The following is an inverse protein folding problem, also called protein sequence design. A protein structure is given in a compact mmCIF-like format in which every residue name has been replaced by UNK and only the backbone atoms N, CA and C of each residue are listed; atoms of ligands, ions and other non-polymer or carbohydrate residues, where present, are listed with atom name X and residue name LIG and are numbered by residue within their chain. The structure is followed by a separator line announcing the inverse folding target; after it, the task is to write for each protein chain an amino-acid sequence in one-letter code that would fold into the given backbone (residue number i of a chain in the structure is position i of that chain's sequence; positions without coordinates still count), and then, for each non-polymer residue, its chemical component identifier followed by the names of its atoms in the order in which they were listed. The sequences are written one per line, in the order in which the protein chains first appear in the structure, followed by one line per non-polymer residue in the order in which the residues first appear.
data_IF_844371147113
#
_entry.id   IF_844371147113
#
_cell.length_a   1.000
_cell.length_b   1.000
_cell.length_c   1.000
_cell.angle_alpha   90.00
_cell.angle_beta   90.00
_cell.angle_gamma   90.00
#
_symmetry.space_group_name_H-M   'P 1'
#
loop_
_entity.id
_entity.type
_entity.pdbx_description
1 polymer ?
#
# COMPACT_ATOMS: atom_id res chain seq x y z
N UNK A 1 8.40 -1.33 16.40
CA UNK A 1 7.48 -2.48 15.51
C UNK A 1 6.72 -2.59 13.94
N UNK A 2 8.10 -3.42 13.70
CA UNK A 2 7.71 -3.81 12.04
C UNK A 2 5.75 -4.58 11.85
N UNK A 3 5.17 -3.91 11.02
CA UNK A 3 3.59 -5.09 10.91
C UNK A 3 4.51 -6.19 10.66
N UNK A 4 3.43 -7.23 10.77
CA UNK A 4 3.76 -8.56 10.60
C UNK A 4 3.12 -8.82 9.13
N UNK A 5 2.22 -7.82 8.77
CA UNK A 5 1.95 -7.77 7.32
C UNK A 5 2.92 -8.30 6.40
N UNK A 6 2.62 -9.40 5.66
CA UNK A 6 3.26 -9.55 4.27
C UNK A 6 2.96 -9.14 2.78
N UNK A 7 2.18 -8.51 2.88
CA UNK A 7 1.59 -8.06 2.02
C UNK A 7 1.40 -6.36 2.22
N UNK A 8 0.75 -5.59 1.10
CA UNK A 8 0.57 -4.69 1.13
C UNK A 8 -1.03 -4.16 1.56
N UNK A 9 -1.77 -5.48 0.83
CA UNK A 9 -3.70 -5.41 1.52
C UNK A 9 -3.14 -5.75 2.88
N UNK A 10 -2.45 -6.63 3.39
CA UNK A 10 -2.90 -6.86 4.91
C UNK A 10 -2.24 -5.65 5.34
N UNK A 11 -1.16 -4.81 5.04
CA UNK A 11 -0.81 -3.67 5.80
C UNK A 11 -2.39 -2.73 5.78
N UNK A 12 -2.48 -2.15 4.88
CA UNK A 12 -3.53 -1.65 4.59
C UNK A 12 -4.80 -1.96 5.55
N UNK A 13 -4.99 -3.14 5.56
CA UNK A 13 -6.02 -3.91 6.54
C UNK A 13 -5.94 -3.82 7.84
N UNK A 14 -5.09 -3.35 8.52
CA UNK A 14 -3.99 -3.22 10.16
C UNK A 14 -4.34 -1.90 10.19
N UNK A 15 -4.77 -0.75 9.27
CA UNK A 15 -4.54 0.64 9.27
C UNK A 15 -6.00 1.02 10.24
N UNK A 16 -5.82 2.03 10.69
CA UNK A 16 -7.45 2.61 11.30
C UNK A 16 -7.73 3.06 9.61
N UNK A 17 -9.04 3.37 9.65
CA UNK A 17 -10.18 3.46 8.12
C UNK A 17 -9.23 5.25 7.96
N UNK A 18 -9.40 5.75 8.44
CA UNK A 18 -8.20 7.27 7.93
C UNK A 18 -6.99 6.87 7.71
N UNK A 19 -6.21 6.26 8.28
CA UNK A 19 -4.94 6.07 7.94
C UNK A 19 -4.71 5.47 6.32
N UNK A 20 -5.76 4.15 5.86
CA UNK A 20 -6.38 3.87 5.08
C UNK A 20 -6.60 4.44 3.92
N UNK A 21 -7.46 5.16 3.98
CA UNK A 21 -7.83 6.05 2.88
C UNK A 21 -6.87 6.88 2.45
N UNK A 22 -5.88 7.61 3.43
CA UNK A 22 -5.08 8.80 3.02
C UNK A 22 -3.87 7.57 1.81
N UNK A 23 -3.53 6.65 2.31
CA UNK A 23 -2.45 5.61 1.80
C UNK A 23 -2.92 5.39 0.40
N UNK A 24 -4.39 4.69 0.52
CA UNK A 24 -4.89 4.25 -0.88
C UNK A 24 -5.04 5.26 -1.97
N UNK A 25 -5.52 6.34 -1.67
CA UNK A 25 -5.07 7.96 -2.71
C UNK A 25 -3.76 7.62 -3.14
N UNK A 26 -2.79 7.77 -1.84
CA UNK A 26 -1.48 8.32 -2.40
C UNK A 26 -1.15 6.32 -3.11
N UNK A 27 -1.33 5.15 -3.31
CA UNK A 27 -1.14 4.36 -3.75
C UNK A 27 -1.59 4.20 -5.37
N UNK A 28 -3.15 4.42 -5.53
CA UNK A 28 -3.78 4.55 -6.28
C UNK A 28 -2.77 5.69 -7.21
N UNK A 29 -2.01 6.78 -6.83
CA UNK A 29 -1.39 7.68 -7.88
C UNK A 29 -0.23 6.95 -8.74
N UNK A 30 0.02 6.21 -7.05
CA UNK A 30 1.84 5.52 -7.62
C UNK A 30 1.08 4.51 -8.54
N UNK A 31 0.19 3.93 -8.56
CA UNK A 31 -0.10 3.21 -9.11
C UNK A 31 -0.12 3.22 -10.46
N UNK A 32 -0.85 4.30 -11.08
CA UNK A 32 -1.40 4.81 -12.51
C UNK A 32 -0.13 5.29 -12.97
N UNK A 33 1.05 5.79 -12.21
CA UNK A 33 2.29 6.31 -12.85
C UNK A 33 3.38 5.37 -12.96
N UNK A 34 2.92 3.86 -12.37
CA UNK A 34 4.20 3.00 -12.04
C UNK A 34 4.39 2.93 -13.90
N UNK A 35 5.33 3.20 -14.17
CA UNK A 35 6.25 2.09 -15.55
C UNK A 35 6.01 0.72 -15.56
N UNK A 36 6.15 0.34 -16.92
CA UNK A 36 5.20 -1.09 -17.65
C UNK A 36 6.96 -1.91 -16.55
N UNK A 37 6.51 -3.02 -16.20
CA UNK A 37 7.53 -3.81 -15.24
C UNK A 37 8.12 -3.95 -14.14
N UNK A 38 7.18 -2.63 -13.38
CA UNK A 38 7.56 -2.50 -11.58
C UNK A 38 6.57 -2.79 -11.37
N UNK A 39 6.67 -3.79 -9.96
CA UNK A 39 5.30 -3.72 -9.04
C UNK A 39 5.44 -3.94 -7.65
N UNK A 40 4.25 -3.26 -7.09
CA UNK A 40 4.28 -2.87 -5.50
C UNK A 40 5.15 -4.09 -4.80
N UNK A 41 6.56 -4.09 -3.72
CA UNK A 41 6.61 -5.05 -2.69
C UNK A 41 6.85 -4.80 -1.83
N UNK A 42 6.35 -5.75 -0.70
CA UNK A 42 6.69 -5.66 0.63
C UNK A 42 7.44 -6.72 0.92
N UNK A 43 8.21 -6.15 2.35
CA UNK A 43 9.23 -7.25 2.59
C UNK A 43 8.85 -7.98 3.89
#
# INVERSE_FOLDING_TARGET
MQSPATTVDEYLAELPEDRREAIDMIRGVILKHLPKGYEQWMK
#
